data_IF_945281484152
#
_entry.id   IF_945281484152
#
_cell.length_a   1.000
_cell.length_b   1.000
_cell.length_c   1.000
_cell.angle_alpha   90.00
_cell.angle_beta   90.00
_cell.angle_gamma   90.00
#
_symmetry.space_group_name_H-M   'P 1'
#
loop_
_entity.id
_entity.type
_entity.pdbx_description
1 polymer ?
#
# COMPACT_ATOMS: atom_id res chain seq x y z
N UNK A 1 -46.12 8.60 17.11
CA UNK A 1 -46.26 9.06 15.82
C UNK A 1 -44.61 9.10 15.68
N UNK A 2 -43.76 8.71 14.95
CA UNK A 2 -42.78 8.87 14.38
C UNK A 2 -41.52 9.87 14.62
N UNK A 3 -40.20 9.43 15.40
CA UNK A 3 -38.93 10.12 14.96
C UNK A 3 -38.26 8.98 14.36
N UNK A 4 -38.20 8.56 13.31
CA UNK A 4 -36.86 7.41 12.76
C UNK A 4 -35.23 8.08 12.45
N UNK A 5 -34.62 8.83 13.33
CA UNK A 5 -33.64 9.47 12.55
C UNK A 5 -32.10 8.85 13.99
N UNK A 6 -32.91 7.86 14.78
CA UNK A 6 -31.29 7.10 15.45
C UNK A 6 -31.28 6.00 14.55
N UNK A 7 -30.85 5.60 13.66
CA UNK A 7 -31.03 4.44 12.85
C UNK A 7 -29.53 4.67 11.87
N UNK A 8 -29.62 6.30 11.78
CA UNK A 8 -28.05 6.72 10.66
C UNK A 8 -27.39 7.43 11.21
N UNK A 9 -26.67 6.98 12.05
CA UNK A 9 -25.53 7.79 13.20
C UNK A 9 -24.64 6.62 13.64
N UNK A 10 -23.92 6.11 12.57
CA UNK A 10 -22.76 5.34 12.76
C UNK A 10 -22.07 4.56 11.68
N UNK A 11 -23.48 4.42 10.88
CA UNK A 11 -22.80 3.04 9.55
C UNK A 11 -21.66 4.59 8.73
N UNK A 12 -21.09 5.26 9.02
CA UNK A 12 -20.12 5.78 8.16
C UNK A 12 -19.37 6.17 9.38
N UNK A 13 -17.68 5.84 9.97
CA UNK A 13 -16.94 6.11 8.56
C UNK A 13 -15.62 5.07 9.13
N UNK A 14 -15.28 4.28 8.33
CA UNK A 14 -13.89 3.34 8.35
C UNK A 14 -13.45 3.44 9.17
N UNK A 15 -13.41 2.32 9.92
CA UNK A 15 -11.79 1.62 10.57
C UNK A 15 -11.29 0.84 9.86
N UNK A 16 -11.10 0.88 8.73
CA UNK A 16 -10.00 0.35 8.23
C UNK A 16 -8.92 -0.11 8.62
N UNK A 17 -8.76 -0.64 10.21
CA UNK A 17 -7.63 -0.75 11.15
C UNK A 17 -6.27 -1.10 10.26
N UNK A 18 -5.28 -0.64 9.63
CA UNK A 18 -4.34 -1.85 8.74
C UNK A 18 -4.19 -2.10 8.23
N UNK A 19 -3.01 -2.21 6.75
CA UNK A 19 -3.05 -3.48 6.17
C UNK A 19 -1.92 -4.34 6.65
N UNK A 20 -2.63 -5.55 6.52
CA UNK A 20 -2.36 -6.55 7.29
C UNK A 20 -0.68 -7.11 6.46
N UNK A 21 0.36 -7.27 7.12
CA UNK A 21 1.66 -8.06 6.90
C UNK A 21 2.61 -8.26 5.73
N UNK A 22 1.78 -7.82 4.48
CA UNK A 22 2.26 -7.64 3.22
C UNK A 22 1.93 -6.77 2.58
N UNK A 23 1.89 -5.10 2.73
CA UNK A 23 1.22 -3.68 2.28
C UNK A 23 1.70 -3.41 1.14
N UNK A 24 0.95 -4.32 -0.28
CA UNK A 24 1.57 -3.62 -1.70
C UNK A 24 1.44 -2.47 -1.78
N UNK A 25 2.57 -1.62 -2.20
CA UNK A 25 2.85 -0.04 -2.62
C UNK A 25 3.53 0.35 -3.67
N UNK A 26 3.64 1.48 -3.73
CA UNK A 26 4.59 2.27 -4.73
C UNK A 26 5.33 3.24 -4.28
N UNK A 27 6.57 2.90 -4.53
CA UNK A 27 7.34 4.59 -4.34
C UNK A 27 7.89 4.70 -5.93
N UNK A 28 8.28 6.18 -5.97
CA UNK A 28 8.65 6.80 -6.76
C UNK A 28 9.95 7.46 -5.99
N UNK A 29 11.53 7.48 -6.66
CA UNK A 29 12.18 7.68 -6.04
C UNK A 29 12.48 9.40 -7.05
N UNK A 30 12.97 10.18 -5.94
CA UNK A 30 13.65 11.99 -6.62
C UNK A 30 14.49 11.77 -8.02
N UNK A 31 15.77 10.22 -8.08
CA UNK A 31 15.83 9.76 -9.50
C UNK A 31 15.23 9.16 -10.44
N UNK A 32 13.93 9.45 -10.63
CA UNK A 32 13.22 8.78 -11.58
C UNK A 32 13.05 7.39 -11.54
N UNK A 33 13.67 6.46 -10.26
CA UNK A 33 13.37 5.28 -9.80
C UNK A 33 12.16 4.96 -9.55
N UNK A 34 11.49 3.59 -9.58
CA UNK A 34 9.99 3.40 -9.19
C UNK A 34 10.20 1.91 -8.38
N UNK A 35 9.40 1.79 -7.59
CA UNK A 35 9.67 0.74 -6.99
C UNK A 35 8.27 0.08 -6.84
N UNK A 36 7.58 -0.92 -7.34
CA UNK A 36 5.99 -1.64 -7.64
C UNK A 36 6.68 -3.17 -6.67
N UNK A 37 5.84 -2.86 -5.47
CA UNK A 37 5.88 -4.83 -4.98
C UNK A 37 5.38 -4.44 -3.02
N UNK A 38 5.65 -6.01 -2.61
CA UNK A 38 5.47 -6.05 -1.40
C UNK A 38 6.41 -4.94 -0.51
N UNK A 39 5.62 -4.77 0.65
CA UNK A 39 6.41 -3.83 1.98
C UNK A 39 5.83 -4.29 2.98
N UNK A 40 6.86 -4.45 4.18
CA UNK A 40 6.55 -4.71 5.67
C UNK A 40 7.42 -4.01 6.31
N UNK A 41 6.67 -2.98 7.73
CA UNK A 41 7.41 -2.23 8.15
C UNK A 41 8.37 -1.13 7.41
N UNK A 42 7.44 -0.44 6.42
CA UNK A 42 8.47 0.54 5.91
C UNK A 42 9.60 -0.08 4.71
N UNK A 43 9.62 -1.32 4.98
CA UNK A 43 10.92 -1.54 4.12
C UNK A 43 10.33 -2.62 2.56
N UNK A 44 10.81 -2.84 1.45
CA UNK A 44 10.53 -3.62 0.64
C UNK A 44 10.77 -4.99 0.74
N UNK A 45 9.88 -5.62 0.85
CA UNK A 45 9.62 -6.73 0.84
C UNK A 45 8.89 -7.78 -0.26
N UNK A 46 8.90 -9.39 0.19
CA UNK A 46 8.09 -10.07 -0.86
C UNK A 46 8.33 -9.87 -2.43
N UNK A 47 7.57 -9.84 -3.12
CA UNK A 47 7.72 -9.66 -4.80
C UNK A 47 7.64 -8.31 -4.93
N UNK A 48 8.25 -7.53 -6.10
CA UNK A 48 8.42 -6.57 -6.48
C UNK A 48 8.99 -6.59 -7.70
N UNK A 49 8.82 -5.08 -8.68
CA UNK A 49 9.32 -4.97 -9.58
C UNK A 49 10.03 -3.39 -9.32
N UNK A 50 11.18 -3.32 -9.61
CA UNK A 50 12.05 -2.16 -9.53
C UNK A 50 12.08 -1.51 -11.01
N UNK A 51 11.48 -0.01 -11.43
CA UNK A 51 12.24 0.51 -12.61
C UNK A 51 13.15 1.29 -12.14
N UNK A 52 14.32 1.50 -12.93
CA UNK A 52 15.35 2.15 -12.47
C UNK A 52 15.12 3.54 -13.90
N UNK A 53 15.84 4.17 -13.46
CA UNK A 53 15.90 5.50 -14.40
C UNK A 53 16.01 5.57 -15.63
N UNK A 54 16.95 4.32 -15.80
CA UNK A 54 17.66 4.34 -17.99
C UNK A 54 16.11 3.50 -18.10
N UNK A 55 14.64 2.95 -17.70
CA UNK A 55 13.50 2.10 -17.89
C UNK A 55 14.35 0.74 -18.03
N UNK A 56 15.19 0.45 -17.48
CA UNK A 56 15.28 -1.17 -16.73
C UNK A 56 14.79 -1.79 -15.87
N UNK A 57 14.45 -2.68 -15.85
CA UNK A 57 13.36 -2.99 -14.74
C UNK A 57 13.39 -4.48 -14.12
N UNK A 58 13.65 -4.76 -12.45
CA UNK A 58 14.06 -5.87 -11.95
C UNK A 58 12.56 -6.48 -11.48
N UNK A 59 12.98 -7.52 -11.78
CA UNK A 59 11.27 -8.27 -10.92
C UNK A 59 12.15 -9.13 -10.37
N UNK A 60 11.16 -9.44 -8.81
CA UNK A 60 12.59 -10.09 -8.03
C UNK A 60 11.58 -10.40 -6.74
N UNK A 61 12.26 -11.14 -6.12
CA UNK A 61 11.87 -11.02 -4.71
C UNK A 61 12.77 -10.10 -3.69
N UNK A 62 12.61 -9.20 -2.63
CA UNK A 62 13.29 -8.66 -1.58
C UNK A 62 12.77 -8.66 -0.68
N UNK A 63 13.76 -8.61 0.49
CA UNK A 63 13.17 -9.36 1.79
C UNK A 63 14.39 -7.98 2.75
N UNK A 64 13.66 -6.81 3.36
CA UNK A 64 13.88 -6.11 4.43
C UNK A 64 14.59 -5.16 3.57
N UNK A 65 14.77 -4.60 2.88
CA UNK A 65 16.12 -3.77 1.79
C UNK A 65 14.83 -2.07 1.78
#
# INVERSE_FOLDING_TARGET
MFHPIVAVVSLLIFRRKMPPRDSFGTETFADGEKYVGEWKDDKRHGHGTETFADGAKYVGEWKDD
#
